data_IF_398813825061
#
_entry.id   IF_398813825061
#
_cell.length_a   1.000
_cell.length_b   1.000
_cell.length_c   1.000
_cell.angle_alpha   90.00
_cell.angle_beta   90.00
_cell.angle_gamma   90.00
#
_symmetry.space_group_name_H-M   'P 1'
#
loop_
_entity.id
_entity.type
_entity.pdbx_description
1 polymer ?
#
# COMPACT_ATOMS: atom_id res chain seq x y z
N UNK A 1 -53.19 13.73 -42.26
CA UNK A 1 -52.90 13.41 -41.24
C UNK A 1 -53.72 14.26 -40.53
N UNK A 2 -54.66 13.39 -39.63
CA UNK A 2 -56.22 14.03 -38.87
C UNK A 2 -55.64 14.36 -37.70
N UNK A 3 -56.15 15.24 -37.01
CA UNK A 3 -55.84 16.08 -35.44
C UNK A 3 -55.60 14.57 -34.31
N UNK A 4 -56.60 13.86 -34.52
CA UNK A 4 -57.02 12.77 -33.47
C UNK A 4 -55.72 11.81 -34.08
N UNK A 5 -54.90 11.40 -35.17
CA UNK A 5 -53.63 11.02 -35.11
C UNK A 5 -52.60 11.40 -34.48
N UNK A 6 -52.63 12.98 -34.35
CA UNK A 6 -51.50 13.55 -33.78
C UNK A 6 -51.73 13.46 -32.29
N UNK A 7 -52.77 13.82 -32.17
CA UNK A 7 -53.24 13.10 -30.40
C UNK A 7 -52.76 11.76 -29.56
N UNK A 8 -53.20 11.10 -30.33
CA UNK A 8 -53.09 9.59 -30.36
C UNK A 8 -51.18 9.50 -29.95
N UNK A 9 -50.73 9.56 -31.32
CA UNK A 9 -49.43 9.59 -31.29
C UNK A 9 -48.25 10.62 -30.16
N UNK A 10 -49.06 11.68 -29.50
CA UNK A 10 -48.28 12.10 -28.46
C UNK A 10 -48.98 11.84 -27.13
N UNK A 11 -50.12 10.91 -27.00
CA UNK A 11 -50.00 10.05 -25.64
C UNK A 11 -49.55 8.96 -25.52
N UNK A 12 -49.34 8.38 -26.94
CA UNK A 12 -48.29 7.18 -27.14
C UNK A 12 -46.75 7.32 -26.54
N UNK A 13 -45.77 8.73 -27.39
CA UNK A 13 -45.01 9.19 -26.92
C UNK A 13 -44.33 9.11 -25.52
N UNK A 14 -46.16 9.91 -24.24
CA UNK A 14 -45.80 10.13 -23.15
C UNK A 14 -46.07 9.27 -22.52
N UNK A 15 -46.50 7.92 -22.52
CA UNK A 15 -47.00 6.98 -21.78
C UNK A 15 -45.27 6.52 -21.86
N UNK A 16 -44.63 6.22 -23.32
CA UNK A 16 -43.81 5.64 -23.45
C UNK A 16 -42.42 6.14 -22.70
N UNK A 17 -42.51 7.34 -22.61
CA UNK A 17 -41.43 8.89 -21.61
C UNK A 17 -41.66 8.06 -20.33
N UNK A 18 -43.01 7.90 -19.89
CA UNK A 18 -43.12 7.39 -18.45
C UNK A 18 -42.76 6.24 -18.18
N UNK A 19 -42.92 5.03 -18.55
CA UNK A 19 -42.35 3.92 -18.73
C UNK A 19 -40.86 3.51 -18.61
N UNK A 20 -40.04 4.77 -20.05
CA UNK A 20 -38.89 4.53 -19.52
C UNK A 20 -37.73 5.13 -18.24
N UNK A 21 -38.60 6.62 -18.02
CA UNK A 21 -38.23 7.08 -16.39
C UNK A 21 -38.86 5.90 -15.59
N UNK A 22 -39.74 5.41 -15.17
CA UNK A 22 -39.64 4.10 -14.60
C UNK A 22 -38.64 3.30 -14.17
N UNK A 23 -38.31 2.43 -15.40
CA UNK A 23 -37.47 1.36 -15.44
C UNK A 23 -36.21 2.20 -15.43
N UNK A 24 -35.76 3.07 -15.46
CA UNK A 24 -34.34 3.67 -14.99
C UNK A 24 -34.52 4.11 -13.37
N UNK A 25 -35.67 4.53 -12.69
CA UNK A 25 -35.84 4.88 -11.58
C UNK A 25 -35.64 3.54 -10.56
N UNK A 26 -36.30 2.09 -11.23
CA UNK A 26 -36.20 1.15 -11.20
C UNK A 26 -34.50 0.39 -11.07
N UNK A 27 -34.38 0.84 -12.05
CA UNK A 27 -32.90 0.05 -12.22
C UNK A 27 -31.72 1.02 -11.65
N UNK A 28 -32.06 1.96 -11.18
CA UNK A 28 -31.35 2.50 -9.95
C UNK A 28 -31.43 2.41 -8.42
N UNK A 29 -32.33 2.09 -7.91
CA UNK A 29 -32.85 1.27 -6.84
C UNK A 29 -31.82 0.01 -7.20
N UNK A 30 -32.47 -0.51 -8.00
CA UNK A 30 -31.66 -2.13 -8.34
C UNK A 30 -29.68 -1.91 -8.11
N UNK A 31 -29.25 -0.99 -8.69
CA UNK A 31 -28.26 -0.46 -8.94
C UNK A 31 -27.45 -0.36 -6.99
N UNK A 32 -28.74 0.51 -6.69
CA UNK A 32 -28.42 0.96 -5.21
C UNK A 32 -28.60 -0.10 -4.36
N UNK A 33 -29.17 -0.89 -4.28
CA UNK A 33 -29.52 -2.06 -3.45
C UNK A 33 -28.89 -3.04 -3.50
N UNK A 34 -27.99 -3.78 -4.40
CA UNK A 34 -27.13 -4.10 -5.21
C UNK A 34 -25.51 -3.43 -4.47
N UNK A 35 -25.24 -2.69 -4.78
CA UNK A 35 -24.04 -1.48 -4.19
C UNK A 35 -24.21 -1.46 -2.44
N UNK A 36 -25.41 -1.29 -1.94
CA UNK A 36 -25.63 -1.75 -0.52
C UNK A 36 -25.04 -3.02 0.09
N UNK A 37 -25.90 -3.69 -0.73
CA UNK A 37 -25.71 -5.26 -0.64
C UNK A 37 -24.50 -5.40 0.01
N UNK A 38 -23.31 -5.11 -1.29
CA UNK A 38 -21.46 -5.17 -1.48
C UNK A 38 -21.06 -4.39 -0.19
N UNK A 39 -21.59 -3.34 -0.14
CA UNK A 39 -21.18 -1.94 0.86
C UNK A 39 -21.24 -3.03 2.31
N UNK A 40 -22.23 -3.75 2.68
CA UNK A 40 -22.44 -4.51 3.76
C UNK A 40 -22.00 -5.35 4.26
N UNK A 41 -21.60 -6.46 3.28
CA UNK A 41 -20.69 -7.78 2.97
C UNK A 41 -19.48 -7.47 3.15
N UNK A 42 -19.18 -6.33 2.54
CA UNK A 42 -17.53 -5.30 2.73
C UNK A 42 -17.92 -5.02 4.00
N UNK A 43 -18.30 -3.87 4.63
CA UNK A 43 -18.18 -3.80 5.82
C UNK A 43 -18.28 -4.85 7.18
N UNK A 44 -18.95 -5.76 6.97
CA UNK A 44 -19.05 -6.65 7.71
C UNK A 44 -17.92 -7.76 7.72
N UNK A 45 -17.31 -7.65 6.86
CA UNK A 45 -16.07 -8.54 6.22
C UNK A 45 -14.58 -7.72 6.83
N UNK A 46 -14.71 -6.62 6.86
CA UNK A 46 -13.60 -5.14 7.71
C UNK A 46 -14.05 -5.54 9.17
N UNK A 47 -15.27 -5.49 9.51
CA UNK A 47 -15.41 -5.64 11.26
C UNK A 47 -14.59 -6.95 11.50
N UNK A 48 -14.76 -8.21 10.86
CA UNK A 48 -14.38 -9.21 11.40
C UNK A 48 -12.75 -9.51 11.43
N UNK A 49 -12.01 -8.59 9.91
CA UNK A 49 -10.74 -8.88 9.41
C UNK A 49 -9.96 -7.94 10.63
N UNK A 50 -10.49 -6.97 11.28
CA UNK A 50 -9.73 -5.72 12.11
C UNK A 50 -10.27 -6.39 13.32
N UNK A 51 -11.22 -7.71 13.69
CA UNK A 51 -11.07 -8.59 15.13
C UNK A 51 -10.16 -9.58 14.90
N UNK A 52 -9.83 -10.12 14.12
CA UNK A 52 -8.58 -11.10 13.54
C UNK A 52 -7.34 -10.33 13.67
N UNK A 53 -7.22 -9.24 13.05
CA UNK A 53 -5.42 -8.42 13.32
C UNK A 53 -5.58 -8.23 15.10
N UNK A 54 -6.18 -7.70 15.71
CA UNK A 54 -6.61 -7.01 17.21
C UNK A 54 -6.27 -8.21 18.00
N UNK A 55 -6.46 -9.58 17.72
CA UNK A 55 -6.43 -10.51 18.41
C UNK A 55 -5.30 -10.96 18.10
N UNK A 56 -4.78 -11.21 16.68
CA UNK A 56 -3.24 -11.33 16.69
C UNK A 56 -2.31 -10.66 17.10
N UNK A 57 -2.07 -9.57 16.87
CA UNK A 57 -1.40 -8.23 17.67
C UNK A 57 -1.54 -8.46 19.40
N UNK A 58 -2.48 -8.70 19.55
CA UNK A 58 -2.09 -9.20 21.30
C UNK A 58 -1.53 -10.14 21.48
N UNK A 59 -1.91 -11.16 20.74
CA UNK A 59 -0.67 -12.68 20.93
C UNK A 59 0.16 -12.18 20.84
N UNK A 60 0.95 -11.56 19.84
CA UNK A 60 2.40 -10.78 19.37
C UNK A 60 2.79 -10.48 20.49
N UNK A 61 2.02 -9.26 21.43
CA UNK A 61 2.83 -8.76 22.28
C UNK A 61 2.97 -9.33 23.77
N UNK A 62 2.05 -10.41 23.88
CA UNK A 62 1.89 -11.30 24.85
C UNK A 62 2.81 -12.49 24.59
N UNK A 63 3.34 -13.01 23.47
CA UNK A 63 4.28 -13.47 22.67
C UNK A 63 5.86 -12.45 22.96
N UNK A 64 5.82 -11.11 22.45
CA UNK A 64 6.75 -10.65 23.23
C UNK A 64 7.37 -10.46 24.10
N UNK A 65 6.37 -10.60 25.20
CA UNK A 65 6.81 -10.21 26.90
C UNK A 65 6.61 -11.26 27.00
N UNK A 66 6.42 -12.38 27.08
CA UNK A 66 6.93 -13.85 27.45
C UNK A 66 8.43 -14.46 26.83
N UNK A 67 8.79 -13.65 25.79
CA UNK A 67 10.63 -13.67 25.45
C UNK A 67 11.30 -13.28 26.26
N UNK A 68 10.76 -11.23 26.39
CA UNK A 68 11.77 -10.80 27.02
C UNK A 68 11.96 -11.74 28.55
N UNK A 69 10.98 -11.77 29.26
CA UNK A 69 10.56 -12.16 30.39
C UNK A 69 11.73 -13.85 30.82
N UNK A 70 11.52 -14.44 29.09
CA UNK A 70 12.90 -16.20 28.96
C UNK A 70 13.85 -15.66 29.28
N UNK A 71 14.35 -14.24 28.37
CA UNK A 71 16.12 -14.14 28.48
C UNK A 71 16.44 -13.28 29.51
N UNK A 72 15.58 -12.46 30.44
CA UNK A 72 16.16 -12.17 31.64
C UNK A 72 16.21 -13.59 32.67
N UNK A 73 15.46 -14.09 32.73
CA UNK A 73 15.63 -15.75 33.61
C UNK A 73 15.98 -16.75 32.88
N UNK A 74 16.45 -16.95 32.25
CA UNK A 74 16.81 -18.10 31.55
C UNK A 74 18.17 -18.16 29.99
N UNK A 75 18.50 -18.82 29.95
CA UNK A 75 19.86 -19.24 29.19
C UNK A 75 18.85 -19.38 27.68
N UNK A 76 19.54 -18.49 27.00
CA UNK A 76 18.58 -18.61 25.80
C UNK A 76 19.73 -19.65 24.76
N UNK A 77 18.40 -20.78 24.08
CA UNK A 77 19.16 -22.07 23.54
C UNK A 77 19.65 -21.48 22.33
N UNK A 78 20.75 -21.87 21.52
CA UNK A 78 21.27 -21.30 20.35
C UNK A 78 20.07 -22.55 19.43
N UNK A 79 19.48 -22.04 18.73
CA UNK A 79 18.56 -22.29 17.52
C UNK A 79 19.33 -22.01 16.37
N UNK A 80 19.73 -22.73 15.37
CA UNK A 80 20.59 -22.47 14.48
C UNK A 80 20.36 -21.48 12.85
N UNK A 81 18.83 -21.46 13.24
CA UNK A 81 17.73 -20.93 12.68
C UNK A 81 17.16 -19.48 12.82
N UNK A 82 17.34 -19.62 13.87
CA UNK A 82 16.56 -18.42 14.67
C UNK A 82 17.91 -17.08 14.91
N UNK A 83 17.23 -16.06 14.18
CA UNK A 83 17.79 -14.71 14.47
C UNK A 83 17.46 -14.15 16.19
N UNK A 84 17.97 -15.23 17.10
CA UNK A 84 17.16 -15.20 18.64
C UNK A 84 18.46 -14.92 19.33
N UNK A 85 19.90 -14.61 18.76
CA UNK A 85 20.48 -14.05 19.48
C UNK A 85 20.28 -12.69 19.39
N UNK A 86 21.37 -11.81 20.30
CA UNK A 86 20.76 -10.61 20.83
C UNK A 86 20.84 -9.64 19.76
N UNK A 87 21.86 -9.97 19.25
CA UNK A 87 22.27 -8.67 17.61
C UNK A 87 21.11 -8.90 16.97
N UNK A 88 20.91 -10.18 16.19
CA UNK A 88 19.95 -10.35 15.28
C UNK A 88 18.68 -9.89 15.89
N UNK A 89 18.12 -9.55 17.15
CA UNK A 89 16.68 -9.26 17.40
C UNK A 89 16.94 -8.03 17.72
N UNK A 90 18.16 -7.43 18.18
CA UNK A 90 18.13 -5.75 17.84
C UNK A 90 17.87 -5.34 16.01
N UNK A 91 18.78 -5.91 15.58
CA UNK A 91 18.36 -5.58 13.97
C UNK A 91 17.02 -6.11 13.48
N UNK A 92 16.31 -6.63 13.69
CA UNK A 92 15.20 -7.51 13.30
C UNK A 92 14.01 -6.15 14.13
N UNK A 93 14.17 -5.91 15.29
CA UNK A 93 13.52 -4.81 15.97
C UNK A 93 13.99 -3.21 15.71
N UNK A 94 14.46 -3.09 14.76
CA UNK A 94 15.56 -1.60 14.37
C UNK A 94 14.98 -1.75 12.77
N UNK A 95 15.01 -2.34 12.27
CA UNK A 95 14.53 -3.03 10.97
C UNK A 95 13.42 -3.01 10.83
N UNK A 96 12.06 -3.40 11.51
CA UNK A 96 10.62 -3.45 12.03
C UNK A 96 10.51 -1.52 12.23
N UNK A 97 11.26 -0.63 12.78
CA UNK A 97 11.15 0.05 12.59
C UNK A 97 11.12 1.60 11.58
N UNK A 98 12.29 1.16 10.82
CA UNK A 98 13.31 1.34 9.97
C UNK A 98 12.17 1.39 8.45
N UNK A 99 11.39 0.17 8.41
CA UNK A 99 10.55 -0.04 7.37
C UNK A 99 9.16 0.86 7.63
N UNK A 100 8.68 1.04 9.20
CA UNK A 100 8.12 2.41 9.34
C UNK A 100 8.04 3.72 8.85
N UNK A 101 8.92 4.01 9.13
CA UNK A 101 10.05 5.32 8.70
C UNK A 101 9.92 5.52 7.37
N UNK A 102 10.31 4.54 6.75
CA UNK A 102 10.59 4.68 5.64
C UNK A 102 8.75 4.59 4.50
N UNK A 103 7.90 4.11 5.46
CA UNK A 103 6.61 4.09 4.72
C UNK A 103 6.01 5.54 4.86
N UNK A 104 6.52 6.32 6.24
CA UNK A 104 6.25 7.54 6.18
C UNK A 104 7.00 8.31 5.55
N UNK A 105 7.64 8.36 5.38
CA UNK A 105 9.14 8.96 4.12
C UNK A 105 8.50 8.99 2.66
N UNK A 106 8.10 7.95 2.41
CA UNK A 106 7.41 7.59 1.53
C UNK A 106 6.28 8.46 0.97
N UNK A 107 5.40 7.93 1.62
CA UNK A 107 4.01 8.79 2.25
C UNK A 107 3.92 10.50 1.74
N UNK A 108 5.11 10.97 2.45
CA UNK A 108 5.42 12.02 2.51
C UNK A 108 5.98 12.49 1.03
N UNK A 109 6.45 12.42 0.76
CA UNK A 109 7.25 12.20 -0.74
C UNK A 109 6.35 12.66 -1.83
N UNK A 110 4.84 11.23 -1.95
CA UNK A 110 4.29 11.20 -2.49
C UNK A 110 2.96 12.72 -2.46
N UNK A 111 3.14 13.24 -1.04
CA UNK A 111 1.64 14.23 -1.06
C UNK A 111 2.59 15.64 -1.45
N UNK A 112 3.65 15.63 -1.53
CA UNK A 112 4.87 16.70 -1.63
C UNK A 112 4.45 16.98 -3.58
N UNK A 113 4.62 15.90 -4.04
CA UNK A 113 4.55 16.11 -5.32
C UNK A 113 2.99 15.97 -6.19
N UNK A 114 1.71 15.71 -5.46
CA UNK A 114 0.48 15.93 -5.43
C UNK A 114 -0.12 17.78 -5.68
N UNK A 115 1.04 18.02 -4.63
CA UNK A 115 0.97 19.84 -4.03
C UNK A 115 1.78 21.00 -4.61
N UNK A 116 2.98 20.03 -4.81
CA UNK A 116 4.02 20.79 -5.53
C UNK A 116 4.54 21.99 -6.40
N UNK A 117 3.36 21.73 -7.44
CA UNK A 117 3.15 22.79 -8.55
C UNK A 117 2.86 23.91 -8.54
N UNK A 118 3.44 25.13 -9.12
CA UNK A 118 2.43 26.19 -8.90
C UNK A 118 1.89 26.23 -11.05
N UNK A 119 2.51 25.85 -11.54
CA UNK A 119 1.90 25.45 -13.02
C UNK A 119 2.08 24.39 -13.14
N UNK A 120 1.13 24.44 -14.73
CA UNK A 120 0.68 22.41 -15.36
C UNK A 120 1.90 22.52 -16.07
N UNK A 121 2.71 23.18 -16.83
CA UNK A 121 4.09 23.15 -17.77
C UNK A 121 5.09 22.80 -16.65
N UNK A 122 5.45 22.84 -15.39
CA UNK A 122 6.00 22.74 -14.15
C UNK A 122 6.01 20.93 -14.41
N UNK A 123 4.32 20.41 -13.82
CA UNK A 123 4.10 18.77 -13.10
C UNK A 123 4.10 18.17 -14.68
N UNK A 124 4.18 18.88 -15.51
CA UNK A 124 4.09 17.69 -17.18
C UNK A 124 5.64 17.91 -16.98
N UNK A 125 6.82 18.37 -17.11
CA UNK A 125 7.88 18.39 -17.37
C UNK A 125 8.85 17.72 -16.63
N UNK A 126 8.04 17.60 -15.15
CA UNK A 126 8.63 16.72 -13.87
C UNK A 126 8.45 15.73 -14.49
N UNK A 127 7.34 15.56 -15.11
CA UNK A 127 6.74 13.95 -15.77
C UNK A 127 7.46 13.17 -16.62
N UNK A 128 7.75 14.28 -17.50
CA UNK A 128 8.84 13.86 -19.03
C UNK A 128 9.99 13.63 -18.73
N UNK A 129 10.68 14.12 -17.39
CA UNK A 129 11.85 14.00 -16.99
C UNK A 129 12.33 12.81 -16.80
N UNK A 130 11.02 12.39 -15.98
CA UNK A 130 11.37 10.57 -15.03
C UNK A 130 11.94 9.95 -16.65
N UNK A 131 12.92 8.97 -15.75
CA UNK A 131 13.86 8.15 -16.04
C UNK A 131 12.68 7.20 -16.92
N UNK A 132 12.92 6.31 -18.06
CA UNK A 132 11.92 5.30 -18.42
C UNK A 132 11.95 3.77 -17.44
N UNK A 133 12.96 3.62 -16.93
CA UNK A 133 13.03 3.09 -15.53
C UNK A 133 11.92 2.53 -14.80
N UNK A 134 11.43 4.09 -14.47
CA UNK A 134 10.60 4.34 -13.27
C UNK A 134 9.11 3.89 -13.87
N UNK A 135 8.81 3.46 -15.01
CA UNK A 135 7.62 2.72 -15.67
C UNK A 135 8.00 1.04 -15.43
N UNK A 136 8.89 0.65 -14.74
CA UNK A 136 9.15 -1.01 -14.92
C UNK A 136 7.96 -1.63 -13.41
N UNK A 137 8.21 -2.93 -14.06
CA UNK A 137 6.98 -3.32 -12.81
C UNK A 137 8.13 -3.76 -11.65
N UNK A 138 9.30 -3.94 -11.98
CA UNK A 138 10.50 -4.37 -11.30
C UNK A 138 10.50 -3.25 -9.92
N UNK A 139 10.23 -2.29 -10.27
CA UNK A 139 10.35 -0.81 -8.92
C UNK A 139 9.76 -1.41 -7.54
N UNK A 140 8.46 -2.04 -8.10
CA UNK A 140 7.55 -2.37 -7.24
C UNK A 140 7.60 -4.04 -6.81
N UNK A 141 7.69 -4.54 -7.59
CA UNK A 141 8.49 -5.81 -7.30
C UNK A 141 9.77 -6.44 -7.86
N UNK A 142 10.56 -6.17 -7.14
CA UNK A 142 11.92 -7.06 -7.15
C UNK A 142 12.01 -8.16 -7.01
N UNK A 143 12.74 -8.90 -8.20
CA UNK A 143 12.94 -10.56 -8.16
C UNK A 143 13.10 -11.14 -6.51
N UNK A 144 13.98 -10.06 -6.27
CA UNK A 144 14.64 -11.17 -5.05
C UNK A 144 13.73 -10.42 -3.75
N UNK A 145 12.74 -9.45 -4.02
CA UNK A 145 12.14 -9.23 -3.05
C UNK A 145 12.68 -7.92 -2.17
N UNK A 146 14.15 -7.41 -2.32
CA UNK A 146 14.93 -6.17 -1.70
C UNK A 146 14.82 -5.49 -2.63
N UNK A 147 14.24 -4.04 -2.79
CA UNK A 147 14.95 -3.15 -3.72
C UNK A 147 16.00 -2.61 -3.40
N UNK A 148 16.84 -2.35 -4.36
CA UNK A 148 18.46 -1.71 -4.29
C UNK A 148 18.06 -0.26 -4.17
N UNK A 149 19.22 0.24 -3.15
CA UNK A 149 19.12 0.88 -2.80
C UNK A 149 19.68 2.41 -3.68
N UNK A 150 19.81 3.62 -3.41
CA UNK A 150 19.57 5.02 -4.29
C UNK A 150 21.28 5.12 -4.86
N UNK A 151 22.10 4.47 -5.52
CA UNK A 151 23.30 5.01 -5.41
C UNK A 151 23.39 5.56 -6.38
N UNK A 152 24.39 6.32 -7.54
CA UNK A 152 24.91 7.39 -8.53
C UNK A 152 24.04 7.15 -9.83
N UNK A 153 23.20 5.74 -10.09
CA UNK A 153 22.16 5.18 -11.28
C UNK A 153 21.29 5.29 -10.46
N UNK A 154 20.10 5.66 -10.29
CA UNK A 154 18.82 5.85 -10.47
C UNK A 154 18.41 4.22 -9.46
N UNK A 155 18.64 4.26 -7.81
CA UNK A 155 17.87 3.47 -7.46
C UNK A 155 16.73 3.00 -7.65
N UNK A 156 16.30 1.89 -7.27
CA UNK A 156 14.99 1.05 -7.38
C UNK A 156 14.04 1.82 -6.20
N UNK A 157 14.31 2.20 -5.16
CA UNK A 157 13.38 2.76 -4.30
C UNK A 157 12.82 4.41 -4.98
N UNK A 158 13.69 5.30 -5.19
CA UNK A 158 12.98 6.19 -5.87
C UNK A 158 12.25 6.01 -6.94
N UNK A 159 12.61 5.19 -8.13
CA UNK A 159 11.73 4.99 -8.58
C UNK A 159 10.37 4.35 -8.39
N UNK A 160 10.26 3.37 -7.39
CA UNK A 160 9.14 2.84 -6.87
C UNK A 160 8.20 4.03 -6.85
N UNK A 161 9.18 5.34 -5.81
CA UNK A 161 7.96 6.53 -5.28
C UNK A 161 7.46 7.34 -6.60
N UNK A 162 8.44 7.15 -7.57
CA UNK A 162 8.03 8.18 -8.68
C UNK A 162 6.72 7.26 -9.71
N UNK A 163 6.44 6.22 -9.85
CA UNK A 163 5.95 4.82 -10.13
C UNK A 163 4.45 5.58 -9.66
N UNK A 164 4.62 5.23 -8.26
CA UNK A 164 3.23 5.43 -7.00
C UNK A 164 2.53 6.84 -7.76
N UNK A 165 3.90 8.33 -7.52
CA UNK A 165 3.38 9.57 -7.72
C UNK A 165 2.08 9.54 -9.33
N UNK A 166 2.44 8.88 -10.23
CA UNK A 166 2.09 8.95 -11.70
C UNK A 166 0.99 8.02 -11.36
N UNK A 167 1.22 7.00 -10.98
CA UNK A 167 0.16 5.84 -11.08
C UNK A 167 -1.37 6.51 -10.11
N UNK A 168 -0.72 7.14 -8.87
CA UNK A 168 -1.95 7.18 -8.50
C UNK A 168 -2.82 9.02 -8.70
N UNK A 169 -1.62 9.72 -8.99
CA UNK A 169 -2.09 10.69 -9.28
C UNK A 169 -1.23 11.06 -10.43
N UNK A 170 -1.72 11.28 -11.94
CA UNK A 170 -0.84 11.52 -12.93
C UNK A 170 -0.77 12.79 -13.36
N UNK A 171 -1.55 13.80 -12.59
CA UNK A 171 -2.19 15.25 -12.97
C UNK A 171 -1.94 15.89 -11.46
N UNK A 172 -0.79 16.13 -10.67
CA UNK A 172 -1.16 17.01 -9.64
C UNK A 172 -1.37 18.33 -9.27
N UNK A 173 -1.91 18.75 -8.51
CA UNK A 173 -2.71 19.75 -8.31
C UNK A 173 -1.89 20.90 -8.27
N UNK A 174 -2.43 21.91 -8.93
CA UNK A 174 -1.35 23.50 -8.83
C UNK A 174 -2.06 23.77 -7.18
N UNK A 175 -0.86 24.44 -6.68
CA UNK A 175 -0.94 25.51 -5.87
C UNK A 175 -1.72 26.56 -6.06
N UNK A 176 -2.97 26.89 -5.15
CA UNK A 176 -3.44 28.45 -5.87
C UNK A 176 -2.64 29.09 -4.63
N UNK A 177 -2.50 30.86 -5.01
CA UNK A 177 -1.45 31.71 -4.51
C UNK A 177 -2.03 32.18 -3.75
N UNK A 178 -2.10 32.75 -2.12
CA UNK A 178 -2.53 32.76 -0.92
C UNK A 178 -4.14 33.66 -1.39
N UNK A 179 -3.23 35.11 -1.95
CA UNK A 179 -4.32 35.74 -2.06
C UNK A 179 -5.11 35.51 -3.47
N UNK A 180 -5.88 34.15 -4.11
CA UNK A 180 -6.84 33.68 -4.47
C UNK A 180 -7.51 32.68 -3.55
N UNK A 181 -7.14 32.30 -2.80
CA UNK A 181 -7.98 31.39 -1.72
C UNK A 181 -8.76 31.95 -1.11
N UNK A 182 -8.69 33.24 -1.02
CA UNK A 182 -9.83 34.45 -0.14
C UNK A 182 -11.22 34.84 -1.18
N UNK A 183 -10.65 34.39 -2.61
CA UNK A 183 -11.67 34.24 -3.38
C UNK A 183 -12.86 33.29 -3.42
N UNK A 184 -14.53 33.32 -3.85
CA UNK A 184 -15.48 32.18 -3.67
C UNK A 184 -15.00 31.21 -3.92
N UNK A 185 -14.42 31.40 -5.45
CA UNK A 185 -14.12 30.13 -6.57
C UNK A 185 -12.57 29.54 -5.65
N UNK A 186 -11.89 30.23 -5.06
CA UNK A 186 -10.22 29.85 -4.26
C UNK A 186 -10.85 28.92 -3.44
N UNK A 187 -11.47 28.91 -2.69
CA UNK A 187 -12.30 28.07 -1.14
C UNK A 187 -12.71 27.24 -1.71
N UNK A 188 -14.03 26.99 -2.54
CA UNK A 188 -14.38 25.68 -3.61
C UNK A 188 -13.44 24.95 -4.07
N UNK A 189 -12.32 25.84 -4.49
CA UNK A 189 -11.51 24.90 -5.18
C UNK A 189 -10.10 24.31 -3.62
N UNK A 190 -9.86 24.54 -2.76
CA UNK A 190 -9.40 24.06 -1.60
C UNK A 190 -10.16 23.09 -1.30
N UNK A 191 -12.06 23.12 -0.85
CA UNK A 191 -13.05 22.31 -0.56
C UNK A 191 -12.86 20.77 -1.35
N UNK A 192 -12.36 21.20 -3.10
CA UNK A 192 -12.51 19.86 -3.84
C UNK A 192 -10.96 19.36 -3.82
N UNK A 193 -10.14 19.75 -3.48
CA UNK A 193 -8.66 19.45 -3.48
C UNK A 193 -8.62 18.73 -2.26
N UNK A 194 -8.84 19.20 -0.85
CA UNK A 194 -9.23 17.90 0.31
C UNK A 194 -9.82 16.92 0.12
N UNK A 195 -10.88 17.14 -0.57
CA UNK A 195 -11.34 15.60 -1.31
C UNK A 195 -11.11 14.66 -2.28
N UNK A 196 -10.42 15.64 -2.86
CA UNK A 196 -9.05 14.46 -3.87
C UNK A 196 -8.23 13.83 -3.15
N UNK A 197 -7.45 14.69 -2.01
CA UNK A 197 -6.61 14.04 -1.03
C UNK A 197 -6.93 13.15 -0.38
N UNK A 198 -8.04 13.72 -0.34
CA UNK A 198 -8.65 12.46 0.92
C UNK A 198 -9.16 10.94 0.31
N UNK A 199 -9.36 10.95 -0.87
CA UNK A 199 -9.25 9.63 -1.65
C UNK A 199 -8.03 9.18 -2.40
N UNK A 200 -7.02 10.07 -2.39
CA UNK A 200 -6.29 8.99 -3.17
C UNK A 200 -5.28 8.47 -1.31
N UNK A 201 -5.31 9.14 -0.70
CA UNK A 201 -4.79 8.78 0.86
C UNK A 201 -4.47 6.92 0.57
N UNK A 202 -5.69 6.63 0.80
CA UNK A 202 -5.63 4.86 1.31
C UNK A 202 -5.03 4.11 -0.31
N UNK A 203 -5.14 4.22 -1.36
CA UNK A 203 -4.18 3.98 -2.13
C UNK A 203 -2.66 4.15 -2.33
N UNK A 204 -2.29 5.66 -2.24
CA UNK A 204 -0.84 5.77 -1.58
C UNK A 204 -0.56 4.86 -0.41
N UNK A 205 -1.81 5.01 0.76
CA UNK A 205 -0.56 4.05 2.16
C UNK A 205 -0.58 3.02 1.70
N UNK A 206 -1.84 2.26 0.82
CA UNK A 206 -0.93 0.86 0.16
C UNK A 206 0.24 0.56 -0.22
N UNK A 207 0.08 1.54 -1.44
CA UNK A 207 1.51 1.11 -1.83
C UNK A 207 2.57 1.91 -1.29
N UNK A 208 2.69 2.44 -0.41
CA UNK A 208 3.99 2.90 0.27
C UNK A 208 3.92 1.68 1.06
N UNK A 209 3.73 1.25 1.78
CA UNK A 209 3.63 0.11 2.73
C UNK A 209 4.21 -0.98 1.93
N UNK A 210 3.61 -1.28 0.89
CA UNK A 210 4.43 -2.28 -0.75
C UNK A 210 5.82 -1.53 -0.57
N UNK A 211 5.87 -0.53 -0.84
CA UNK A 211 7.40 -0.30 -1.04
C UNK A 211 8.08 -0.30 0.21
N UNK A 212 7.92 0.39 1.20
CA UNK A 212 8.50 -0.13 2.21
C UNK A 212 8.99 -1.11 2.88
N UNK A 213 8.07 -2.31 2.92
CA UNK A 213 8.38 -3.96 2.97
C UNK A 213 9.33 -4.45 2.61
N UNK A 214 9.84 -3.75 0.74
CA UNK A 214 10.70 -4.02 -0.03
C UNK A 214 11.90 -3.21 -0.05
N UNK A 215 12.00 -1.92 0.92
CA UNK A 215 13.45 -1.41 0.77
C UNK A 215 13.92 -1.86 2.01
N UNK A 216 15.18 -2.32 1.72
CA UNK A 216 16.55 -2.71 2.45
C UNK A 216 16.32 -2.06 3.45
N UNK A 217 15.79 -2.39 5.15
CA UNK A 217 15.53 -1.95 6.00
C UNK A 217 16.37 -2.51 7.47
N UNK A 218 16.80 -4.06 7.61
CA UNK A 218 17.28 -4.99 8.35
C UNK A 218 18.57 -5.02 7.92
N UNK A 219 19.68 -4.83 8.95
CA UNK A 219 20.99 -4.75 9.16
C UNK A 219 21.13 -6.47 9.16
N UNK A 220 20.73 -7.54 8.68
CA UNK A 220 20.66 -9.15 8.63
C UNK A 220 21.94 -9.43 7.67
N UNK A 221 22.57 -8.49 6.63
CA UNK A 221 23.23 -9.64 5.49
C UNK A 221 24.44 -10.33 6.16
N UNK A 222 25.06 -10.36 7.31
CA UNK A 222 25.85 -11.40 7.56
C UNK A 222 25.09 -12.72 7.96
N UNK A 223 24.06 -12.32 8.89
CA UNK A 223 22.74 -13.32 8.99
C UNK A 223 22.37 -14.35 8.01
N UNK A 224 22.11 -13.28 6.36
CA UNK A 224 21.58 -13.94 5.05
C UNK A 224 22.94 -14.59 4.45
N UNK A 225 24.17 -14.21 4.35
CA UNK A 225 25.13 -15.30 4.25
C UNK A 225 25.26 -16.42 4.82
N UNK A 226 25.12 -16.45 6.26
CA UNK A 226 25.52 -18.09 6.90
C UNK A 226 24.05 -18.65 6.88
N UNK A 227 23.12 -18.11 6.76
CA UNK A 227 21.77 -19.08 6.08
C UNK A 227 21.73 -19.35 4.93
N UNK A 228 22.57 -18.98 3.92
CA UNK A 228 22.56 -19.17 2.74
C UNK A 228 23.56 -20.26 2.87
N UNK A 229 24.76 -20.42 3.68
CA UNK A 229 25.58 -21.57 3.59
C UNK A 229 25.06 -22.52 4.29
N UNK A 230 24.24 -22.36 5.02
CA UNK A 230 23.24 -23.40 5.60
C UNK A 230 22.43 -24.30 4.33
N UNK A 231 21.83 -23.57 3.97
CA UNK A 231 21.25 -24.06 2.59
C UNK A 231 22.18 -24.69 1.66
N UNK A 232 23.25 -24.74 1.61
CA UNK A 232 24.23 -25.50 0.94
C UNK A 232 24.88 -24.44 -0.22
N UNK A 233 24.17 -22.94 -0.35
CA UNK A 233 24.34 -22.24 -1.73
C UNK A 233 25.53 -21.28 -1.23
N UNK A 234 26.55 -20.30 -2.01
CA UNK A 234 27.89 -19.69 -1.35
C UNK A 234 27.14 -18.49 -1.73
N UNK A 235 27.97 -17.83 -0.83
CA UNK A 235 28.16 -16.08 -1.52
C UNK A 235 27.19 -15.48 -1.23
N UNK A 236 26.84 -14.08 -1.08
CA UNK A 236 26.18 -13.27 -0.46
C UNK A 236 24.50 -13.71 -1.51
N UNK A 237 23.69 -13.63 -1.01
CA UNK A 237 22.01 -13.86 -1.56
C UNK A 237 22.00 -12.27 -2.07
N UNK A 238 20.78 -13.02 -3.20
CA UNK A 238 20.78 -11.65 -3.76
C UNK A 238 19.88 -10.58 -3.56
N UNK A 239 18.95 -11.17 -2.58
CA UNK A 239 18.09 -10.00 -1.54
C UNK A 239 18.69 -9.26 -0.19
N UNK A 240 19.95 -9.79 -0.42
CA UNK A 240 21.33 -8.44 0.27
C UNK A 240 21.59 -7.69 -0.57
N UNK A 241 20.89 -6.18 -0.37
CA UNK A 241 21.66 -5.01 -0.91
C UNK A 241 22.48 -4.30 0.17
N UNK A 242 23.47 -3.87 0.10
CA UNK A 242 24.61 -3.20 0.90
C UNK A 242 24.14 -3.42 2.69
N UNK A 243 24.26 -5.07 2.60
CA UNK A 243 24.46 -5.82 4.19
C UNK A 243 22.99 -5.70 4.59
N UNK A 244 22.02 -5.21 3.97
CA UNK A 244 20.65 -4.98 4.46
C UNK A 244 19.80 -5.99 3.96
N UNK A 245 18.18 -6.33 4.03
CA UNK A 245 17.78 -7.45 3.64
C UNK A 245 16.48 -6.48 3.96
N UNK A 246 15.35 -6.82 3.19
CA UNK A 246 13.85 -6.00 3.00
C UNK A 246 13.34 -7.33 3.77
N UNK A 247 11.76 -6.15 5.07
CA UNK A 247 10.82 -7.14 5.38
C UNK A 247 10.26 -8.47 4.84
N UNK A 248 10.25 -8.12 3.28
CA UNK A 248 9.67 -9.64 2.72
C UNK A 248 10.44 -10.29 2.26
N UNK A 249 12.36 -10.12 2.25
CA UNK A 249 13.31 -10.70 1.52
C UNK A 249 13.45 -11.92 2.70
N UNK A 250 12.86 -11.09 4.04
CA UNK A 250 13.50 -11.58 5.68
C UNK A 250 12.53 -13.01 5.33
N UNK A 251 11.07 -12.76 4.96
CA UNK A 251 10.19 -13.89 4.95
C UNK A 251 10.25 -14.74 4.28
N UNK A 252 11.03 -14.63 2.84
CA UNK A 252 11.16 -15.70 2.27
C UNK A 252 12.42 -16.37 2.47
N UNK A 253 13.48 -15.67 2.95
CA UNK A 253 14.53 -16.45 3.77
C UNK A 253 14.50 -17.43 4.66
N UNK A 254 13.57 -17.16 5.85
CA UNK A 254 12.93 -18.16 6.76
C UNK A 254 12.17 -19.14 6.22
N UNK A 255 11.37 -18.70 4.84
CA UNK A 255 10.81 -19.88 4.41
C UNK A 255 11.37 -20.79 3.88
N UNK A 256 12.67 -20.53 2.86
CA UNK A 256 12.98 -21.03 1.88
C UNK A 256 14.46 -21.87 2.80
N UNK A 257 14.92 -21.39 3.94
CA UNK A 257 15.57 -22.43 5.05
C UNK A 257 14.72 -23.57 5.00
N UNK A 258 13.55 -23.67 5.29
CA UNK A 258 12.84 -25.06 5.34
C UNK A 258 12.35 -25.63 3.71
N UNK A 259 12.13 -24.97 2.84
CA UNK A 259 11.07 -25.49 1.76
C UNK A 259 12.21 -25.91 0.54
N UNK A 260 13.31 -24.76 0.54
CA UNK A 260 14.01 -24.80 -0.62
C UNK A 260 16.03 -25.24 0.00
N UNK A 261 15.83 -25.71 0.68
CA UNK A 261 17.15 -26.35 1.70
C UNK A 261 16.97 -27.70 1.73
N UNK A 262 17.57 -28.16 0.56
CA UNK A 262 17.92 -29.71 0.98
C UNK A 262 18.74 -30.31 2.02
N UNK A 263 19.27 -30.00 2.83
CA UNK A 263 19.50 -30.20 4.45
C UNK A 263 19.00 -30.19 5.48
N UNK A 264 17.62 -29.33 5.39
CA UNK A 264 16.61 -29.30 6.35
C UNK A 264 15.78 -30.64 6.93
N UNK A 265 15.37 -31.48 6.07
CA UNK A 265 15.56 -32.89 6.10
C UNK A 265 16.32 -33.56 7.01
N UNK A 266 18.19 -33.76 7.10
CA UNK A 266 18.98 -33.92 7.57
C UNK A 266 19.31 -33.72 9.05
N UNK A 267 19.34 -31.91 9.04
CA UNK A 267 19.00 -31.31 10.44
C UNK A 267 18.05 -31.21 11.11
N UNK A 268 16.74 -31.53 10.70
CA UNK A 268 15.51 -31.86 11.56
C UNK A 268 15.85 -33.04 12.80
N UNK A 269 16.40 -33.74 12.20
CA UNK A 269 16.29 -35.37 12.68
C UNK A 269 17.85 -35.09 13.57
N UNK A 270 18.39 -34.29 13.35
CA UNK A 270 20.07 -34.26 14.22
C UNK A 270 19.47 -33.59 15.19
N UNK A 271 18.18 -32.36 15.42
CA UNK A 271 17.61 -31.71 16.40
C UNK A 271 17.61 -32.35 17.75
N UNK A 272 17.88 -32.48 18.88
CA UNK A 272 17.56 -32.56 20.62
C UNK A 272 15.83 -32.31 20.30
N UNK A 273 14.96 -32.84 21.79
CA UNK A 273 13.93 -32.14 21.46
C UNK A 273 13.33 -31.13 22.08
N UNK A 274 14.03 -30.16 22.40
CA UNK A 274 13.95 -29.20 22.94
C UNK A 274 14.56 -27.76 21.28
N UNK A 275 15.32 -28.39 20.43
CA UNK A 275 15.71 -27.64 19.23
C UNK A 275 14.31 -28.07 18.01
N UNK A 276 13.60 -29.47 18.46
CA UNK A 276 12.32 -29.20 17.67
C UNK A 276 11.54 -28.50 18.52
N UNK A 277 11.12 -28.26 19.38
CA UNK A 277 10.48 -27.29 20.48
C UNK A 277 10.33 -25.82 19.28
N UNK A 278 11.91 -25.51 19.92
CA UNK A 278 12.38 -23.68 18.68
C UNK A 278 11.93 -24.33 17.91
N UNK A 279 12.40 -25.42 16.73
CA UNK A 279 11.99 -24.72 15.38
C UNK A 279 10.29 -25.05 15.09
N UNK A 280 9.70 -25.36 15.90
CA UNK A 280 8.01 -25.29 15.95
C UNK A 280 7.72 -24.43 16.66
N UNK A 281 7.82 -23.35 17.44
CA UNK A 281 7.65 -21.93 17.47
C UNK A 281 8.30 -20.94 16.31
N UNK A 282 9.35 -21.12 16.03
CA UNK A 282 9.79 -20.28 15.08
C UNK A 282 8.92 -20.51 13.42
N UNK A 283 8.17 -21.47 13.48
CA UNK A 283 7.55 -21.95 11.88
C UNK A 283 6.04 -21.32 12.66
N UNK A 284 5.76 -21.70 13.57
CA UNK A 284 4.32 -20.50 14.24
C UNK A 284 4.36 -19.09 14.44
N UNK A 285 6.12 -18.85 14.50
CA UNK A 285 5.71 -17.45 14.37
C UNK A 285 5.90 -16.61 13.07
N UNK A 286 6.35 -17.28 12.07
CA UNK A 286 6.54 -16.78 10.78
C UNK A 286 5.21 -17.02 10.17
N UNK A 287 4.72 -18.08 10.54
CA UNK A 287 3.27 -18.30 9.97
C UNK A 287 2.57 -17.16 10.69
N UNK A 288 2.25 -16.36 11.70
CA UNK A 288 1.85 -15.55 12.38
C UNK A 288 2.29 -14.27 11.84
N UNK A 289 3.25 -14.15 11.47
CA UNK A 289 3.69 -12.29 10.43
C UNK A 289 3.03 -12.76 9.24
N UNK A 290 3.20 -13.81 8.17
CA UNK A 290 2.59 -13.70 7.19
C UNK A 290 0.76 -13.88 7.34
N UNK A 291 0.41 -14.21 8.50
CA UNK A 291 -1.60 -13.92 9.05
C UNK A 291 -1.24 -12.39 8.98
N UNK A 292 -0.51 -12.01 9.55
CA UNK A 292 -0.78 -10.35 10.35
C UNK A 292 -0.23 -9.74 9.05
N UNK A 293 0.33 -10.26 7.87
CA UNK A 293 0.57 -8.63 6.32
C UNK A 293 -0.61 -9.31 5.50
N UNK A 294 -0.64 -10.58 5.30
CA UNK A 294 -2.24 -10.62 4.50
C UNK A 294 -3.59 -10.04 4.95
N UNK A 295 -3.38 -10.34 6.32
CA UNK A 295 -4.81 -9.44 7.04
C UNK A 295 -4.78 -7.40 6.54
N UNK A 296 -3.17 -6.98 6.48
CA UNK A 296 -2.89 -5.77 6.46
C UNK A 296 -3.36 -5.74 4.91
N UNK A 297 -2.52 -6.31 4.36
CA UNK A 297 -2.82 -6.09 2.77
C UNK A 297 -4.65 -6.15 2.36
N UNK A 298 -5.12 -7.10 3.10
CA UNK A 298 -6.83 -7.11 2.87
C UNK A 298 -7.50 -6.06 3.64
N UNK A 299 -7.04 -5.51 4.38
CA UNK A 299 -7.55 -4.10 5.19
C UNK A 299 -7.36 -2.75 4.05
N UNK A 300 -5.96 -2.96 2.90
CA UNK A 300 -6.00 -1.74 2.75
C UNK A 300 -6.78 -2.62 0.58
N UNK A 301 -7.18 -3.70 0.35
CA UNK A 301 -7.49 -3.58 -0.80
C UNK A 301 -8.80 -3.52 -0.60
N UNK A 302 -9.97 -3.83 0.74
CA UNK A 302 -10.93 -3.38 1.32
C UNK A 302 -11.49 -2.22 1.24
N UNK A 303 -10.31 -0.84 1.99
CA UNK A 303 -10.53 0.11 1.91
C UNK A 303 -10.81 0.45 0.78
N UNK A 304 -9.47 0.53 -0.08
CA UNK A 304 -9.46 1.10 -1.84
C UNK A 304 -11.05 0.68 -2.59
N UNK A 305 -11.47 -0.86 -2.35
CA UNK A 305 -12.86 -0.81 -2.82
C UNK A 305 -14.35 -0.31 -2.17
N UNK A 306 -13.97 0.31 -0.87
CA UNK A 306 -14.67 0.75 -0.43
C UNK A 306 -14.83 2.62 -0.93
N UNK A 307 -13.63 2.93 -1.69
CA UNK A 307 -13.29 4.29 -2.31
C UNK A 307 -13.52 4.34 -3.55
N UNK A 308 -13.33 3.03 -4.81
CA UNK A 308 -13.59 2.88 -5.76
C UNK A 308 -14.94 3.27 -6.33
N UNK A 309 -15.86 2.91 -5.15
CA UNK A 309 -17.45 3.18 -5.10
C UNK A 309 -17.65 4.70 -5.43
N UNK A 310 -16.77 5.35 -5.46
CA UNK A 310 -17.62 6.71 -5.22
C UNK A 310 -17.05 7.37 -6.52
N UNK A 311 -15.75 6.97 -7.15
CA UNK A 311 -16.31 7.31 -8.84
C UNK A 311 -15.85 8.82 -9.25
N UNK A 312 -15.71 9.31 -7.94
CA UNK A 312 -15.27 10.98 -7.83
C UNK A 312 -13.91 11.66 -8.51
N UNK A 313 -12.99 10.88 -8.23
CA UNK A 313 -11.96 11.63 -7.28
C UNK A 313 -11.01 12.24 -9.19
N UNK A 314 -11.50 11.48 -10.69
CA UNK A 314 -11.08 11.40 -11.50
C UNK A 314 -12.25 12.73 -12.63
N UNK A 315 -13.39 12.83 -11.88
CA UNK A 315 -13.86 14.16 -12.16
C UNK A 315 -13.82 15.58 -11.51
N UNK A 316 -12.94 15.07 -10.18
CA UNK A 316 -12.49 16.44 -9.86
C UNK A 316 -11.45 16.84 -10.22
N UNK A 317 -10.48 16.38 -10.63
CA UNK A 317 -9.42 16.77 -11.19
C UNK A 317 -9.97 18.28 -12.59
N UNK A 318 -10.83 18.42 -12.95
CA UNK A 318 -11.35 19.09 -14.25
C UNK A 318 -11.92 20.38 -13.37
N UNK A 319 -12.63 20.00 -12.26
CA UNK A 319 -13.73 20.71 -11.19
C UNK A 319 -12.16 21.91 -10.70
N UNK A 320 -11.30 21.34 -10.30
CA UNK A 320 -10.10 21.89 -9.74
C UNK A 320 -9.70 22.96 -10.42
N UNK A 321 -9.42 22.37 -12.42
CA UNK A 321 -9.00 23.56 -12.70
C UNK A 321 -9.81 24.44 -13.53
N UNK A 322 -11.21 24.03 -13.42
CA UNK A 322 -12.11 25.57 -13.78
C UNK A 322 -12.44 26.04 -12.40
N UNK A 323 -12.31 25.91 -11.54
CA UNK A 323 -12.61 26.94 -10.21
C UNK A 323 -11.29 27.67 -10.22
N UNK A 324 -9.90 26.82 -10.16
CA UNK A 324 -8.56 28.01 -10.75
C UNK A 324 -8.67 28.79 -11.40
N UNK A 325 -9.46 28.78 -12.83
CA UNK A 325 -9.95 29.65 -13.48
C UNK A 325 -10.41 30.97 -13.42
N UNK A 326 -11.35 30.43 -12.08
CA UNK A 326 -12.73 31.12 -11.97
C UNK A 326 -12.23 31.98 -10.89
N UNK A 327 -11.42 31.63 -10.28
CA UNK A 327 -10.58 32.76 -9.22
C UNK A 327 -9.95 33.60 -9.56
N UNK A 328 -9.01 33.18 -10.54
CA UNK A 328 -7.67 34.01 -11.58
C UNK A 328 -9.24 34.87 -12.24
N UNK A 329 -10.09 34.90 -12.75
CA UNK A 329 -10.76 35.90 -13.06
C UNK A 329 -11.85 36.84 -12.60
N UNK A 330 -12.13 36.49 -11.16
CA UNK A 330 -13.04 36.99 -9.89
C UNK A 330 -11.80 37.95 -9.33
N UNK A 331 -10.09 37.73 -9.21
CA UNK A 331 -9.37 38.57 -8.72
C UNK A 331 -9.07 39.54 -9.71
N UNK A 332 -8.91 39.24 -10.60
CA UNK A 332 -8.93 40.06 -12.13
C UNK A 332 -9.62 41.11 -12.21
N UNK A 333 -11.47 41.40 -11.49
CA UNK A 333 -12.44 41.91 -11.49
C UNK A 333 -12.56 43.20 -10.10
N UNK A 334 -12.32 42.40 -9.26
CA UNK A 334 -11.14 43.64 -8.13
C UNK A 334 -10.37 44.77 -8.20
#
# INVERSE_FOLDING_TARGET
MTLQTIQASLQAVNQTLAQVVKETETLGETIASGHNTIQAAVTKGFEAHIQALRNLLVEQTVAERKIENYMDYGTPGRAPYASCDEESRVDVTLGRKNTAEASVMIRENIASFNTGFGERKASMEAIRELPEAVTSAENIFPKDNTLQMDGDDEGTVTNAVRWVQIATNPYPDLTVQEELEETPSGKDYEAVKKIKEASLTVPQLALSDIIANKTPSHELGDWAEQMNAIMGQSGTPACVVDGKISADALLDMLTDLRYANPNWPIDIHSKSKDGLLRELLLMDSVNLEYQRRNLVLLQHIVAMVAQDTTDEAKKMGRLMDEYRTQAISEKARE
#
